data_IF_453582403874
#
_entry.id   IF_453582403874
#
_cell.length_a   1.000
_cell.length_b   1.000
_cell.length_c   1.000
_cell.angle_alpha   90.00
_cell.angle_beta   90.00
_cell.angle_gamma   90.00
#
_symmetry.space_group_name_H-M   'P 1'
#
loop_
_entity.id
_entity.type
_entity.pdbx_description
1 polymer ?
#
# COMPACT_ATOMS: atom_id res chain seq x y z
N UNK A 1 0.67 -3.36 33.61
CA UNK A 1 2.02 -3.63 33.33
C UNK A 1 1.86 -4.86 32.34
N UNK A 2 3.19 -4.32 31.03
CA UNK A 2 2.69 -5.31 29.96
C UNK A 2 3.59 -6.61 30.44
N UNK A 3 3.03 -7.47 30.03
CA UNK A 3 3.66 -9.09 30.10
C UNK A 3 4.92 -9.29 29.09
N UNK A 4 5.71 -9.38 30.28
CA UNK A 4 7.34 -9.92 28.74
C UNK A 4 7.10 -11.14 28.37
N UNK A 5 7.23 -10.97 27.06
CA UNK A 5 6.58 -11.95 25.86
C UNK A 5 8.35 -12.75 25.88
N UNK A 6 8.29 -13.68 27.14
CA UNK A 6 9.12 -14.83 26.92
C UNK A 6 9.77 -15.72 26.19
N UNK A 7 8.56 -16.23 24.91
CA UNK A 7 8.36 -17.08 24.34
C UNK A 7 9.17 -16.00 22.93
N UNK A 8 8.80 -14.87 22.77
CA UNK A 8 9.61 -13.98 21.64
C UNK A 8 11.07 -13.71 21.77
N UNK A 9 11.61 -13.56 23.00
CA UNK A 9 13.08 -13.75 23.29
C UNK A 9 13.70 -15.16 23.43
N UNK A 10 13.02 -16.18 23.52
CA UNK A 10 13.55 -17.74 23.34
C UNK A 10 13.25 -18.11 21.66
N UNK A 11 12.80 -18.16 20.84
CA UNK A 11 12.51 -17.80 19.67
C UNK A 11 13.96 -17.23 18.59
N UNK A 12 14.41 -15.84 19.12
CA UNK A 12 14.98 -15.19 18.69
C UNK A 12 16.65 -15.37 19.26
N UNK A 13 16.94 -15.76 20.79
CA UNK A 13 18.10 -16.76 20.75
C UNK A 13 18.51 -17.84 20.13
N UNK A 14 17.06 -18.48 19.86
CA UNK A 14 17.15 -20.03 18.97
C UNK A 14 17.32 -19.89 17.49
N UNK A 15 17.20 -18.75 17.27
CA UNK A 15 17.24 -18.85 15.86
C UNK A 15 19.08 -18.03 15.68
N UNK A 16 19.89 -17.88 17.06
CA UNK A 16 21.00 -16.86 16.77
C UNK A 16 21.30 -15.63 17.09
N UNK A 17 20.35 -15.37 17.12
CA UNK A 17 20.75 -13.55 17.05
C UNK A 17 20.79 -12.88 18.53
N UNK A 18 21.76 -11.72 18.67
CA UNK A 18 21.84 -11.10 20.33
C UNK A 18 20.24 -9.93 19.99
N UNK A 19 20.08 -8.69 20.75
CA UNK A 19 19.07 -7.99 20.33
C UNK A 19 19.73 -6.69 19.37
N UNK A 20 21.11 -7.05 19.39
CA UNK A 20 21.86 -6.05 18.91
C UNK A 20 21.91 -6.38 17.12
N UNK A 21 22.12 -7.77 17.01
CA UNK A 21 22.45 -8.33 15.38
C UNK A 21 20.85 -8.48 14.90
N UNK A 22 19.63 -8.47 16.20
CA UNK A 22 17.99 -9.17 15.22
C UNK A 22 18.14 -7.46 15.20
N UNK A 23 18.09 -6.60 15.49
CA UNK A 23 18.06 -5.41 15.18
C UNK A 23 18.46 -4.69 13.87
N UNK A 24 19.88 -4.73 13.63
CA UNK A 24 20.16 -4.69 12.60
C UNK A 24 20.16 -5.43 11.52
N UNK A 25 19.67 -6.27 11.16
CA UNK A 25 18.92 -7.20 10.24
C UNK A 25 17.96 -6.58 10.24
N UNK A 26 16.95 -6.57 11.11
CA UNK A 26 15.19 -5.67 10.89
C UNK A 26 15.74 -4.40 10.57
N UNK A 27 16.71 -3.91 10.42
CA UNK A 27 16.59 -2.15 9.78
C UNK A 27 15.57 -1.50 10.76
N UNK A 28 15.93 -1.76 12.40
CA UNK A 28 15.33 -0.86 13.85
C UNK A 28 16.20 -1.10 14.23
N UNK A 29 15.95 0.29 15.43
CA UNK A 29 17.01 0.30 17.05
C UNK A 29 16.87 -0.56 17.89
N UNK A 30 17.99 -0.88 18.81
CA UNK A 30 18.02 -2.36 19.54
C UNK A 30 16.87 -1.79 20.45
N UNK A 31 16.77 -0.82 21.10
CA UNK A 31 15.25 -0.60 21.76
C UNK A 31 13.96 -0.97 21.04
N UNK A 32 14.03 -1.10 20.07
CA UNK A 32 12.31 -1.41 19.50
C UNK A 32 12.32 -3.10 19.83
N UNK A 33 13.45 -3.71 19.28
CA UNK A 33 13.18 -4.48 20.05
C UNK A 33 13.46 -5.32 21.37
N UNK A 34 13.68 -4.36 21.96
CA UNK A 34 13.80 -4.99 23.61
C UNK A 34 11.84 -4.28 23.93
N UNK A 35 11.39 -3.20 23.30
CA UNK A 35 10.27 -2.88 23.85
C UNK A 35 9.27 -3.92 23.11
N UNK A 36 9.61 -4.58 21.89
CA UNK A 36 8.79 -5.90 22.30
C UNK A 36 8.72 -6.88 22.76
N UNK A 37 10.22 -7.65 22.79
CA UNK A 37 9.93 -8.44 23.86
C UNK A 37 9.73 -7.67 25.78
N UNK A 38 9.62 -6.94 25.66
CA UNK A 38 8.71 -6.85 26.71
C UNK A 38 7.55 -6.54 26.83
N UNK A 39 6.30 -6.50 25.43
CA UNK A 39 5.38 -6.55 25.64
C UNK A 39 4.87 -4.88 25.58
N UNK A 40 5.54 -3.95 25.72
CA UNK A 40 5.22 -2.75 25.41
C UNK A 40 4.60 -1.96 24.12
N UNK A 41 5.30 -2.70 22.65
CA UNK A 41 5.04 -2.25 22.09
C UNK A 41 5.16 -3.52 20.83
N UNK A 42 4.27 -3.24 19.87
CA UNK A 42 4.14 -4.62 18.74
C UNK A 42 5.19 -4.00 17.44
N UNK A 43 5.73 -4.95 16.84
CA UNK A 43 6.20 -4.61 15.71
C UNK A 43 5.07 -4.69 14.65
N UNK A 44 5.47 -3.51 13.79
CA UNK A 44 4.61 -3.03 12.76
C UNK A 44 4.04 -4.59 11.65
N UNK A 45 3.00 -4.28 11.27
CA UNK A 45 2.43 -5.54 10.50
C UNK A 45 3.46 -6.17 9.39
N UNK A 46 4.31 -5.10 8.29
CA UNK A 46 5.05 -5.16 7.81
C UNK A 46 6.67 -5.29 8.29
N UNK A 47 6.70 -5.35 9.34
CA UNK A 47 7.54 -6.03 9.81
C UNK A 47 7.33 -7.65 10.36
N UNK A 48 6.47 -8.21 10.48
CA UNK A 48 6.15 -9.61 10.91
C UNK A 48 6.58 -10.60 9.81
N UNK A 49 6.59 -10.59 8.47
CA UNK A 49 7.08 -11.99 7.64
C UNK A 49 8.59 -11.66 7.79
N UNK A 50 9.14 -10.98 7.63
CA UNK A 50 10.47 -10.73 7.47
C UNK A 50 11.09 -11.43 9.03
N UNK A 51 10.36 -11.01 10.56
CA UNK A 51 10.34 -11.87 11.93
C UNK A 51 10.00 -12.85 11.46
N UNK A 52 8.98 -13.24 11.03
CA UNK A 52 9.20 -15.23 11.48
C UNK A 52 9.90 -15.48 10.63
N UNK A 53 10.61 -15.21 9.12
CA UNK A 53 11.58 -15.34 7.93
C UNK A 53 12.62 -15.77 8.97
N UNK A 54 13.11 -14.81 9.84
CA UNK A 54 14.59 -14.56 10.44
C UNK A 54 14.08 -15.63 12.08
N UNK A 55 13.73 -15.32 12.26
CA UNK A 55 12.75 -16.12 13.41
C UNK A 55 13.04 -17.78 13.01
N UNK A 56 12.78 -18.34 11.52
CA UNK A 56 12.50 -19.78 11.05
C UNK A 56 11.52 -20.27 11.61
N UNK A 57 10.07 -19.36 12.19
CA UNK A 57 8.87 -19.63 12.68
C UNK A 57 7.86 -19.62 11.57
N UNK A 58 6.52 -19.87 11.60
CA UNK A 58 5.33 -19.60 10.79
C UNK A 58 5.07 -17.78 10.82
N UNK A 59 4.61 -17.67 10.44
CA UNK A 59 3.14 -16.47 10.79
C UNK A 59 2.58 -16.70 12.27
N UNK A 60 1.72 -18.04 11.89
CA UNK A 60 1.17 -18.34 13.41
C UNK A 60 1.86 -18.54 14.56
N UNK A 61 2.71 -18.93 14.45
CA UNK A 61 4.18 -19.12 15.76
C UNK A 61 4.35 -17.67 16.25
N UNK A 62 4.89 -16.81 15.01
CA UNK A 62 5.34 -15.42 15.20
C UNK A 62 3.68 -14.87 16.36
N UNK A 63 2.46 -15.13 16.00
CA UNK A 63 1.68 -14.76 16.61
C UNK A 63 1.29 -15.20 17.33
N UNK A 64 1.62 -16.30 17.87
CA UNK A 64 1.07 -16.69 19.17
C UNK A 64 2.50 -16.08 20.24
N UNK A 65 3.71 -16.23 19.95
CA UNK A 65 4.85 -15.64 20.65
C UNK A 65 4.50 -14.08 20.90
N UNK A 66 3.99 -13.57 20.02
CA UNK A 66 3.22 -11.92 20.07
C UNK A 66 2.26 -11.27 21.19
N UNK A 67 1.23 -12.98 21.32
CA UNK A 67 -0.01 -12.68 21.91
C UNK A 67 -0.01 -13.87 22.57
N UNK A 68 1.05 -14.57 23.97
CA UNK A 68 0.90 -15.15 24.81
C UNK A 68 -0.42 -15.08 25.80
N UNK A 69 -1.47 -16.34 24.88
CA UNK A 69 -2.43 -16.44 26.17
C UNK A 69 -2.11 -16.78 27.28
N UNK A 70 -2.31 -15.59 28.42
CA UNK A 70 -2.67 -15.64 29.97
C UNK A 70 -3.67 -16.97 30.26
N UNK A 71 -3.39 -18.12 30.10
CA UNK A 71 -4.18 -19.37 30.75
C UNK A 71 -4.67 -19.08 32.24
N UNK A 72 -5.65 -18.95 32.31
CA UNK A 72 -6.07 -18.78 33.72
C UNK A 72 -6.72 -20.50 34.08
N UNK A 73 -6.28 -21.14 34.71
CA UNK A 73 -6.79 -22.45 35.04
C UNK A 73 -7.39 -22.08 36.15
N UNK A 74 -9.59 -22.66 36.14
CA UNK A 74 -9.79 -23.21 37.73
C UNK A 74 -11.01 -22.65 37.11
N UNK A 75 -12.02 -23.64 37.41
CA UNK A 75 -13.94 -23.83 37.50
C UNK A 75 -13.80 -22.86 38.85
N UNK A 76 -15.01 -22.42 38.71
CA UNK A 76 -16.41 -23.06 40.03
C UNK A 76 -17.23 -21.78 39.50
N UNK A 77 -18.48 -22.01 39.46
CA UNK A 77 -19.89 -21.11 39.06
C UNK A 77 -19.99 -19.71 40.18
N UNK A 78 -20.19 -18.73 39.65
CA UNK A 78 -20.75 -17.69 40.66
C UNK A 78 -21.54 -17.04 39.20
N UNK A 79 -22.90 -16.43 39.47
CA UNK A 79 -23.98 -15.60 38.30
C UNK A 79 -23.25 -14.39 38.56
N UNK A 80 -23.00 -13.92 37.33
CA UNK A 80 -22.83 -12.33 37.29
C UNK A 80 -23.52 -11.65 36.35
N UNK A 81 -23.21 -10.35 36.41
CA UNK A 81 -24.70 -9.90 35.48
C UNK A 81 -24.04 -9.66 34.08
N UNK A 82 -25.59 -9.26 33.05
CA UNK A 82 -25.46 -9.67 31.25
C UNK A 82 -23.97 -9.02 30.98
N UNK A 83 -23.09 -9.78 30.45
CA UNK A 83 -21.82 -9.77 30.05
C UNK A 83 -22.07 -8.36 29.16
N UNK A 84 -21.37 -7.14 28.96
CA UNK A 84 -21.31 -6.54 27.37
C UNK A 84 -20.14 -7.49 26.64
N UNK A 85 -21.26 -7.99 25.75
CA UNK A 85 -20.89 -8.34 24.31
C UNK A 85 -19.99 -7.19 23.54
N UNK A 86 -18.49 -8.11 23.99
CA UNK A 86 -17.23 -7.26 23.43
C UNK A 86 -17.35 -8.40 21.87
N UNK A 87 -17.71 -7.08 21.07
CA UNK A 87 -17.96 -8.18 19.62
C UNK A 87 -16.63 -9.01 19.39
N UNK A 88 -16.69 -9.66 18.97
CA UNK A 88 -15.73 -10.62 18.64
C UNK A 88 -14.98 -10.12 16.85
N UNK A 89 -13.56 -9.85 17.31
CA UNK A 89 -13.07 -9.13 15.97
C UNK A 89 -13.88 -9.90 14.81
N UNK A 90 -14.46 -8.50 14.00
CA UNK A 90 -15.31 -8.57 12.91
C UNK A 90 -14.22 -9.18 11.61
N UNK A 91 -14.04 -10.71 11.49
CA UNK A 91 -13.36 -10.67 10.24
C UNK A 91 -13.61 -10.41 8.89
N UNK A 92 -13.10 -9.63 8.67
CA UNK A 92 -12.82 -9.33 6.82
C UNK A 92 -13.78 -10.19 5.95
N UNK A 93 -14.44 -9.68 5.30
CA UNK A 93 -15.41 -10.48 4.71
C UNK A 93 -15.25 -9.81 3.23
N UNK A 94 -15.51 -10.45 1.90
CA UNK A 94 -15.16 -10.19 0.77
C UNK A 94 -16.18 -9.38 0.33
N UNK A 95 -17.19 -9.32 0.57
CA UNK A 95 -18.00 -8.37 0.60
C UNK A 95 -17.88 -6.72 0.86
N UNK A 96 -16.93 -6.73 1.94
CA UNK A 96 -16.96 -5.15 2.62
C UNK A 96 -15.65 -4.71 1.71
N UNK A 97 -15.07 -5.72 1.45
CA UNK A 97 -13.77 -5.50 0.16
C UNK A 97 -14.67 -4.87 -0.88
N UNK A 98 -14.90 -5.21 -1.32
CA UNK A 98 -15.78 -4.64 -2.67
C UNK A 98 -17.16 -3.75 -2.26
N UNK A 99 -17.57 -3.44 -1.17
CA UNK A 99 -17.49 -1.56 -1.01
C UNK A 99 -16.56 -1.23 -1.01
N UNK A 100 -15.58 -1.15 -0.49
CA UNK A 100 -14.16 -0.16 -0.61
C UNK A 100 -13.82 0.06 -1.98
N UNK A 101 -13.59 -1.09 -2.59
CA UNK A 101 -13.14 -0.79 -3.65
C UNK A 101 -14.44 0.16 -4.75
N UNK A 102 -15.50 0.00 -4.87
CA UNK A 102 -16.22 1.03 -4.84
C UNK A 102 -16.32 2.62 -4.54
N UNK A 103 -16.01 2.32 -2.98
CA UNK A 103 -15.86 3.71 -2.95
C UNK A 103 -14.80 4.14 -2.92
N UNK A 104 -13.85 3.68 -3.44
CA UNK A 104 -12.68 4.17 -3.84
C UNK A 104 -12.79 4.64 -5.19
N UNK A 105 -13.22 4.27 -5.95
CA UNK A 105 -14.06 4.93 -7.19
C UNK A 105 -14.72 5.36 -7.46
N UNK A 106 -15.80 6.01 -6.62
CA UNK A 106 -17.06 6.84 -6.52
C UNK A 106 -16.31 8.04 -6.04
N UNK A 107 -14.88 8.06 -5.10
CA UNK A 107 -13.92 9.20 -4.89
C UNK A 107 -12.98 9.40 -5.99
N UNK A 108 -12.75 9.08 -6.86
CA UNK A 108 -11.98 9.30 -7.79
C UNK A 108 -13.12 10.09 -9.30
N UNK A 109 -13.98 9.28 -9.13
CA UNK A 109 -15.43 9.99 -10.19
C UNK A 109 -15.59 11.06 -9.41
N UNK A 110 -15.59 11.62 -7.86
CA UNK A 110 -16.23 12.44 -7.70
C UNK A 110 -14.41 13.94 -7.82
N UNK A 111 -13.52 13.04 -7.70
CA UNK A 111 -12.40 14.32 -7.75
C UNK A 111 -12.15 14.73 -9.36
N UNK A 112 -12.52 13.92 -9.92
CA UNK A 112 -12.80 14.23 -11.36
C UNK A 112 -13.80 15.67 -11.95
N UNK A 113 -14.90 15.33 -11.11
CA UNK A 113 -15.85 16.45 -11.24
C UNK A 113 -16.47 17.62 -10.53
N UNK A 114 -15.06 17.39 -9.27
CA UNK A 114 -15.40 18.55 -7.83
C UNK A 114 -13.83 18.61 -7.40
N UNK A 115 -12.97 17.98 -7.82
CA UNK A 115 -11.76 18.57 -7.74
C UNK A 115 -11.26 17.68 -5.93
N UNK A 116 -9.93 17.68 -5.46
CA UNK A 116 -9.50 16.57 -4.59
C UNK A 116 -9.98 17.07 -3.44
N UNK A 117 -10.75 18.42 -3.26
CA UNK A 117 -10.82 19.11 -1.58
C UNK A 117 -12.25 18.31 -1.03
N UNK A 118 -13.49 17.76 -2.38
CA UNK A 118 -14.22 17.18 -2.01
C UNK A 118 -14.26 16.07 -1.23
N UNK A 119 -13.52 14.94 -1.59
CA UNK A 119 -12.81 13.88 -1.11
C UNK A 119 -11.60 13.16 -0.70
N UNK A 120 -10.76 14.63 -0.10
CA UNK A 120 -9.76 14.25 0.39
C UNK A 120 -9.70 13.12 2.11
N UNK A 121 -10.97 14.10 2.78
CA UNK A 121 -10.49 13.96 4.05
C UNK A 121 -11.25 12.52 4.23
N UNK A 122 -12.57 12.34 3.38
CA UNK A 122 -12.87 10.98 2.83
C UNK A 122 -12.03 9.57 2.67
N UNK A 123 -11.15 9.79 1.77
CA UNK A 123 -10.52 8.86 1.13
C UNK A 123 -9.48 8.49 2.40
N UNK A 124 -8.73 9.84 3.16
CA UNK A 124 -7.80 9.56 4.32
C UNK A 124 -8.76 8.95 5.24
N UNK A 125 -9.89 9.19 5.97
CA UNK A 125 -10.69 8.46 6.52
C UNK A 125 -11.03 6.95 6.19
N UNK A 126 -11.34 6.57 5.07
CA UNK A 126 -11.72 5.32 4.13
C UNK A 126 -9.82 4.46 4.65
N UNK A 127 -8.57 5.15 3.73
CA UNK A 127 -7.19 4.72 4.06
C UNK A 127 -6.67 4.00 6.03
N UNK A 128 -7.51 4.98 6.77
CA UNK A 128 -7.31 4.88 8.14
C UNK A 128 -7.83 3.39 8.89
N UNK A 129 -9.69 3.58 8.23
CA UNK A 129 -9.87 2.10 8.29
C UNK A 129 -10.02 1.05 7.88
N UNK A 130 -9.29 0.65 6.44
CA UNK A 130 -8.47 -0.16 5.97
C UNK A 130 -7.21 -0.82 6.78
N UNK A 131 -6.35 0.69 7.46
CA UNK A 131 -5.33 0.04 8.09
C UNK A 131 -5.78 -0.64 9.27
N UNK A 132 -6.61 -0.06 9.71
CA UNK A 132 -6.87 -1.04 11.40
C UNK A 132 -7.59 -2.42 11.38
N UNK A 133 -8.08 -2.30 10.30
CA UNK A 133 -8.56 -4.29 9.99
C UNK A 133 -7.60 -4.76 9.42
N UNK A 134 -6.25 -4.38 9.43
CA UNK A 134 -5.48 -5.44 8.46
C UNK A 134 -5.06 -6.72 9.16
N UNK A 135 -4.99 -6.80 10.69
CA UNK A 135 -5.02 -7.59 11.52
C UNK A 135 -6.08 -8.62 11.62
N UNK A 136 -7.26 -8.10 10.86
CA UNK A 136 -7.91 -9.29 11.02
C UNK A 136 -8.05 -9.38 9.99
N UNK A 137 -8.02 -9.87 8.38
CA UNK A 137 -8.00 -9.98 7.34
C UNK A 137 -7.70 -11.43 7.04
N UNK A 138 -8.66 -12.69 6.95
CA UNK A 138 -7.80 -13.61 6.37
C UNK A 138 -6.93 -13.81 5.30
N UNK A 139 -5.87 -14.65 5.76
CA UNK A 139 -5.15 -15.21 4.46
C UNK A 139 -5.81 -15.41 2.80
N UNK A 140 -6.98 -15.74 3.13
CA UNK A 140 -7.58 -16.20 1.52
C UNK A 140 -8.43 -14.82 0.87
N UNK A 141 -8.10 -13.61 1.92
CA UNK A 141 -8.61 -12.23 1.17
C UNK A 141 -7.38 -11.36 1.06
N UNK A 142 -6.23 -11.43 1.96
CA UNK A 142 -5.34 -10.69 1.71
C UNK A 142 -4.91 -10.02 0.62
N UNK A 143 -4.37 -10.96 -0.04
CA UNK A 143 -4.39 -10.42 -2.00
C UNK A 143 -4.66 -8.91 -2.21
N UNK A 144 -6.23 -9.32 -2.03
CA UNK A 144 -7.19 -8.70 -2.57
C UNK A 144 -7.37 -6.93 -1.33
N UNK A 145 -6.94 -7.38 -0.13
CA UNK A 145 -7.25 -6.22 0.67
C UNK A 145 -5.71 -5.34 0.80
N UNK A 146 -4.49 -6.41 0.05
CA UNK A 146 -3.16 -5.49 0.27
C UNK A 146 -3.57 -4.40 -1.55
N UNK A 147 -4.70 -5.06 -2.33
CA UNK A 147 -4.75 -4.33 -3.87
C UNK A 147 -5.84 -2.90 -3.20
N UNK A 148 -6.72 -3.29 -2.53
CA UNK A 148 -7.56 -2.34 -2.03
C UNK A 148 -6.95 -1.28 -1.37
N UNK A 149 -6.55 -1.62 -0.14
CA UNK A 149 -5.19 -0.78 0.14
C UNK A 149 -4.58 -0.09 -0.34
N UNK A 150 -3.91 -0.30 -1.28
CA UNK A 150 -3.09 -0.01 -2.45
C UNK A 150 -3.96 0.85 -3.19
N UNK A 151 -4.77 0.47 -3.75
CA UNK A 151 -5.65 1.24 -4.57
C UNK A 151 -6.24 2.34 -3.72
N UNK A 152 -6.59 2.47 -2.75
CA UNK A 152 -6.84 3.73 -1.64
C UNK A 152 -6.03 4.71 -1.54
N UNK A 153 -4.54 3.95 -0.99
CA UNK A 153 -3.40 4.86 -0.34
C UNK A 153 -3.01 5.86 -1.66
N UNK A 154 -3.50 5.25 -3.12
CA UNK A 154 -2.29 5.65 -4.51
C UNK A 154 -3.14 7.03 -4.40
N UNK A 155 -4.82 7.22 -4.48
CA UNK A 155 -5.62 7.70 -4.21
C UNK A 155 -5.39 9.17 -3.27
N UNK A 156 -5.24 8.56 -2.16
CA UNK A 156 -4.48 9.39 -1.10
C UNK A 156 -3.56 10.26 -1.27
N UNK A 157 -2.38 9.58 -1.60
CA UNK A 157 -1.50 10.25 -2.54
C UNK A 157 -1.61 11.30 -3.49
N UNK A 158 -2.56 11.18 -4.28
CA UNK A 158 -2.52 11.88 -5.60
C UNK A 158 -3.57 13.33 -5.12
N UNK A 159 -4.54 12.92 -3.99
CA UNK A 159 -5.47 14.09 -3.53
C UNK A 159 -4.29 14.96 -2.58
N UNK A 160 -3.74 14.37 -2.23
CA UNK A 160 -2.16 14.89 -1.41
C UNK A 160 -1.86 16.11 -1.64
N UNK A 161 -1.10 15.27 -3.29
CA UNK A 161 0.33 16.06 -4.05
C UNK A 161 -0.84 17.45 -4.62
N UNK A 162 -2.32 17.31 -4.94
CA UNK A 162 -2.37 18.58 -5.62
C UNK A 162 -3.32 19.46 -4.28
N UNK A 163 -3.07 19.06 -3.13
CA UNK A 163 -3.40 19.69 -1.88
C UNK A 163 -1.60 20.31 -1.29
N UNK A 164 -0.99 20.09 -2.02
CA UNK A 164 0.78 20.24 -1.84
C UNK A 164 1.11 19.72 -0.55
N UNK A 165 0.33 18.89 -0.17
CA UNK A 165 0.74 18.35 1.04
C UNK A 165 1.68 16.93 0.80
N UNK A 166 2.85 16.96 0.52
CA UNK A 166 4.01 16.37 -0.09
C UNK A 166 4.58 15.15 1.07
N UNK A 167 4.37 15.76 2.21
CA UNK A 167 4.68 15.27 3.21
C UNK A 167 4.01 13.51 3.50
N UNK A 168 2.36 14.06 3.19
CA UNK A 168 1.32 12.47 3.32
C UNK A 168 2.03 12.24 1.61
N UNK A 169 2.00 12.86 0.92
CA UNK A 169 1.99 11.90 -0.77
C UNK A 169 3.17 11.10 -0.08
N UNK A 170 4.14 11.59 0.27
CA UNK A 170 5.02 10.29 0.52
C UNK A 170 4.88 9.18 1.05
N UNK A 171 4.12 9.36 2.14
CA UNK A 171 3.87 8.30 3.31
C UNK A 171 2.14 7.24 2.22
N UNK A 172 1.68 7.91 1.62
CA UNK A 172 0.59 7.38 1.26
C UNK A 172 1.46 6.54 -0.22
N UNK A 173 2.09 6.93 -0.78
CA UNK A 173 2.51 6.46 -2.12
C UNK A 173 3.29 5.28 -1.32
N UNK A 174 4.43 5.27 -0.67
CA UNK A 174 5.13 4.55 -0.16
C UNK A 174 4.36 3.22 0.44
N UNK A 175 3.21 3.44 1.14
CA UNK A 175 2.07 2.43 1.42
C UNK A 175 1.46 2.13 0.05
N UNK A 176 1.37 2.64 -0.66
CA UNK A 176 0.84 2.47 -2.28
C UNK A 176 1.80 0.88 -2.96
N UNK A 177 3.01 1.51 -2.74
CA UNK A 177 3.95 0.75 -3.48
C UNK A 177 3.91 -0.78 -2.82
N UNK A 178 4.14 -0.81 -1.79
CA UNK A 178 4.52 -1.46 -0.65
C UNK A 178 2.73 -2.96 -1.10
N UNK A 179 1.85 -1.94 -0.94
CA UNK A 179 0.69 -3.20 -0.93
C UNK A 179 0.03 -3.43 -2.65
N UNK A 180 0.87 -2.68 -3.82
CA UNK A 180 1.21 -3.19 -5.09
C UNK A 180 2.04 -4.41 -4.82
N UNK A 181 2.98 -4.70 -4.30
CA UNK A 181 4.04 -5.72 -4.61
C UNK A 181 3.69 -6.56 -3.38
N UNK A 182 2.67 -6.76 -2.69
CA UNK A 182 2.16 -7.89 -1.70
C UNK A 182 0.83 -8.27 -2.50
N UNK A 183 0.29 -7.19 -3.43
CA UNK A 183 -0.70 -7.96 -4.20
C UNK A 183 -0.53 -8.64 -5.31
N UNK A 184 0.63 -8.44 -5.89
CA UNK A 184 1.29 -8.76 -6.94
C UNK A 184 0.55 -8.23 -8.11
N UNK A 185 0.14 -7.16 -8.14
CA UNK A 185 -0.29 -6.25 -9.33
C UNK A 185 0.48 -5.44 -10.27
N UNK A 186 1.33 -5.28 -11.38
CA UNK A 186 2.04 -4.37 -12.04
C UNK A 186 1.33 -3.69 -12.57
N UNK A 187 0.20 -2.80 -12.58
CA UNK A 187 -0.89 -1.85 -12.84
C UNK A 187 -0.29 -0.98 -11.98
N UNK A 188 -1.07 -1.15 -10.79
CA UNK A 188 -0.68 0.05 -9.54
C UNK A 188 0.69 0.28 -8.96
N UNK A 189 1.96 -1.03 -9.32
CA UNK A 189 3.14 -0.51 -8.89
C UNK A 189 3.49 0.15 -10.13
N UNK A 190 3.27 -0.16 -11.75
CA UNK A 190 3.85 1.01 -12.18
C UNK A 190 2.88 2.51 -12.15
N UNK A 191 1.14 2.38 -11.81
CA UNK A 191 0.97 3.97 -11.63
C UNK A 191 1.49 4.40 -10.52
N UNK A 192 1.81 3.69 -9.14
CA UNK A 192 2.09 4.31 -7.84
C UNK A 192 3.56 5.62 -8.78
N UNK A 193 4.48 4.61 -8.87
CA UNK A 193 6.24 5.46 -9.51
C UNK A 193 5.28 6.26 -10.29
N UNK A 194 5.10 6.62 -11.57
CA UNK A 194 3.79 7.67 -12.26
C UNK A 194 3.78 8.58 -11.27
N UNK A 195 2.60 8.50 -10.00
CA UNK A 195 2.76 9.16 -8.91
C UNK A 195 3.28 9.96 -7.83
N UNK A 196 4.41 9.01 -7.89
CA UNK A 196 5.61 9.07 -7.03
C UNK A 196 6.15 10.48 -8.12
N UNK A 197 6.39 10.65 -9.19
CA UNK A 197 7.21 11.25 -10.18
C UNK A 197 6.89 12.54 -9.82
N UNK A 198 5.55 13.08 -9.66
CA UNK A 198 4.55 14.63 -9.44
C UNK A 198 5.26 15.38 -8.03
N UNK A 199 5.99 14.52 -7.38
CA UNK A 199 6.31 14.72 -6.22
C UNK A 199 7.50 15.45 -6.32
N UNK A 200 8.57 15.26 -7.60
CA UNK A 200 9.71 15.64 -8.00
C UNK A 200 9.58 16.28 -9.06
N UNK A 201 8.18 16.06 -9.83
CA UNK A 201 8.00 17.41 -10.69
C UNK A 201 7.90 18.69 -10.18
N UNK A 202 6.97 18.74 -9.52
CA UNK A 202 6.40 19.92 -8.65
C UNK A 202 7.91 20.54 -7.53
N UNK A 203 9.19 19.86 -7.17
CA UNK A 203 9.91 20.43 -6.78
C UNK A 203 11.20 20.45 -7.91
N UNK A 204 10.41 20.96 -9.08
CA UNK A 204 11.75 20.76 -10.09
C UNK A 204 12.73 19.84 -10.28
N UNK A 205 13.06 19.02 -9.66
CA UNK A 205 13.46 17.56 -9.85
C UNK A 205 13.63 16.72 -10.69
N UNK A 206 13.42 17.73 -12.19
CA UNK A 206 13.62 16.52 -13.30
C UNK A 206 14.19 15.17 -13.63
N UNK A 207 15.64 14.94 -13.20
CA UNK A 207 16.28 14.37 -13.46
C UNK A 207 15.90 12.93 -12.48
N UNK A 208 15.43 12.88 -10.63
CA UNK A 208 14.28 12.46 -10.00
C UNK A 208 12.92 11.83 -11.13
N UNK A 209 12.23 12.38 -11.53
CA UNK A 209 11.40 12.23 -12.00
C UNK A 209 10.99 11.51 -13.36
N UNK A 210 12.31 11.53 -14.27
CA UNK A 210 12.64 10.76 -15.29
C UNK A 210 13.03 9.39 -14.83
N UNK A 211 13.81 8.87 -13.94
CA UNK A 211 14.01 7.94 -13.12
C UNK A 211 12.93 6.71 -12.87
N UNK A 212 11.95 8.05 -12.17
CA UNK A 212 10.86 6.95 -11.63
C UNK A 212 9.37 6.67 -12.43
N UNK A 213 9.45 7.52 -13.57
CA UNK A 213 8.43 7.39 -14.77
C UNK A 213 9.35 6.41 -15.87
N UNK A 214 10.31 6.33 -16.05
CA UNK A 214 11.19 5.32 -16.79
C UNK A 214 10.62 3.63 -15.77
N UNK A 215 10.72 3.92 -14.90
CA UNK A 215 10.95 2.59 -14.36
C UNK A 215 9.21 1.97 -14.88
N UNK A 216 8.44 2.99 -13.97
CA UNK A 216 7.11 2.84 -14.45
C UNK A 216 6.53 2.59 -15.68
N UNK A 217 7.68 2.86 -17.07
CA UNK A 217 7.15 2.62 -18.50
C UNK A 217 7.42 1.27 -18.50
N UNK A 218 8.35 0.93 -18.05
CA UNK A 218 9.30 -0.46 -18.17
C UNK A 218 8.58 -1.59 -17.85
N UNK A 219 7.70 -1.44 -16.31
CA UNK A 219 6.71 -2.05 -16.24
C UNK A 219 5.49 -2.05 -16.71
N UNK A 220 5.21 -1.07 -17.91
CA UNK A 220 4.07 -1.32 -18.42
C UNK A 220 4.26 -1.66 -19.76
N UNK A 221 5.45 -1.30 -20.15
CA UNK A 221 6.28 -2.31 -21.65
C UNK A 221 6.38 -3.73 -21.70
N UNK A 222 5.90 -4.19 -20.65
CA UNK A 222 6.51 -5.75 -20.08
C UNK A 222 4.85 -6.48 -20.73
N UNK A 223 4.90 -7.17 -21.79
CA UNK A 223 3.80 -7.93 -22.19
C UNK A 223 3.61 -9.13 -21.66
N UNK A 224 3.97 -9.32 -20.44
CA UNK A 224 3.32 -10.26 -19.44
C UNK A 224 2.26 -9.79 -18.60
N UNK A 225 2.20 -8.35 -18.03
CA UNK A 225 1.19 -7.53 -17.55
C UNK A 225 -0.04 -6.87 -17.86
N UNK A 226 0.01 -6.72 -19.23
CA UNK A 226 -1.30 -6.28 -19.95
C UNK A 226 -1.97 -4.97 -19.72
N UNK A 227 -0.69 -4.16 -18.97
CA UNK A 227 -1.12 -2.72 -18.43
C UNK A 227 -1.66 -1.64 -20.09
N UNK A 228 -2.87 -1.55 -19.25
CA UNK A 228 -3.49 -0.11 -20.80
C UNK A 228 -2.89 0.70 -21.14
N UNK A 229 -3.47 0.86 -22.41
CA UNK A 229 -2.60 1.95 -23.30
C UNK A 229 -3.12 3.51 -22.75
N UNK A 230 -4.41 3.46 -21.84
CA UNK A 230 -4.22 5.26 -21.10
C UNK A 230 -3.27 5.24 -20.14
N UNK A 231 -2.97 4.03 -19.17
CA UNK A 231 -1.72 4.54 -18.57
C UNK A 231 0.10 4.73 -19.29
N UNK A 232 -0.22 3.97 -20.52
CA UNK A 232 0.67 4.38 -20.93
C UNK A 232 0.88 5.86 -21.73
N UNK A 233 0.06 6.28 -22.06
CA UNK A 233 -0.11 7.72 -22.69
C UNK A 233 0.22 8.59 -21.59
N UNK A 234 -0.09 8.16 -20.36
CA UNK A 234 -0.25 8.87 -19.22
C UNK A 234 1.32 9.07 -18.86
N UNK A 235 1.88 7.96 -18.47
CA UNK A 235 3.45 8.17 -18.46
C UNK A 235 4.12 8.65 -19.66
N UNK A 236 3.90 8.16 -20.55
CA UNK A 236 4.73 9.54 -21.57
C UNK A 236 4.08 10.54 -21.68
N UNK A 237 3.11 11.30 -21.55
CA UNK A 237 2.92 12.38 -21.49
C UNK A 237 3.85 13.69 -19.89
N UNK A 238 3.69 12.63 -18.80
CA UNK A 238 5.01 12.96 -17.67
C UNK A 238 6.46 12.93 -17.59
N UNK A 239 6.74 11.91 -18.69
CA UNK A 239 7.92 11.81 -19.19
C UNK A 239 8.21 12.60 -19.95
N UNK A 240 7.77 13.45 -20.84
CA UNK A 240 7.59 14.87 -21.36
C UNK A 240 8.35 15.76 -20.87
N UNK A 241 7.66 16.18 -19.88
CA UNK A 241 7.23 17.20 -18.60
C UNK A 241 9.00 16.93 -18.25
N UNK A 242 9.34 15.72 -17.82
CA UNK A 242 10.26 15.83 -16.54
C UNK A 242 11.38 15.74 -17.64
N UNK A 243 11.30 15.27 -18.81
CA UNK A 243 12.56 15.64 -19.41
C UNK A 243 13.06 17.23 -19.56
N UNK A 244 11.98 17.56 -20.08
CA UNK A 244 11.80 19.21 -20.11
C UNK A 244 12.20 19.86 -18.89
N UNK A 245 11.63 19.24 -17.57
CA UNK A 245 12.51 20.08 -16.47
C UNK A 245 13.99 19.52 -16.28
N UNK A 246 14.35 18.65 -16.72
CA UNK A 246 15.73 18.24 -16.77
C UNK A 246 16.82 18.78 -18.05
N UNK A 247 15.77 19.32 -18.74
CA UNK A 247 16.64 20.49 -19.86
C UNK A 247 17.07 19.70 -21.28
N UNK A 248 16.54 18.51 -21.52
CA UNK A 248 16.59 17.72 -22.76
C UNK A 248 15.22 17.65 -23.16
N UNK A 249 14.74 18.63 -23.65
CA UNK A 249 13.58 19.11 -24.83
C UNK A 249 13.31 17.95 -26.04
N UNK A 250 14.56 17.60 -26.45
CA UNK A 250 14.07 16.19 -27.59
C UNK A 250 13.70 15.61 -27.28
N UNK A 251 14.73 14.65 -26.28
CA UNK A 251 13.45 13.50 -25.48
C UNK A 251 12.24 13.83 -24.97
N UNK A 252 11.89 15.52 -24.42
CA UNK A 252 10.75 15.54 -24.03
C UNK A 252 9.63 15.72 -25.08
N UNK A 253 10.43 15.75 -25.95
CA UNK A 253 9.35 16.49 -27.42
C UNK A 253 8.85 14.86 -27.64
N UNK A 254 9.47 13.92 -27.49
CA UNK A 254 9.83 12.82 -28.26
C UNK A 254 8.75 11.86 -27.77
N UNK A 255 8.82 12.09 -26.62
CA UNK A 255 7.97 11.36 -25.32
C UNK A 255 6.31 11.88 -25.63
N UNK A 256 6.22 13.30 -25.99
CA UNK A 256 4.97 14.20 -25.73
C UNK A 256 4.59 13.02 -27.50
N UNK A 257 5.13 13.07 -28.19
CA UNK A 257 4.74 12.92 -29.20
C UNK A 257 4.14 10.95 -29.48
N UNK A 258 4.69 10.40 -28.19
CA UNK A 258 4.04 8.89 -27.94
C UNK A 258 3.11 9.00 -27.57
N UNK A 259 2.67 10.04 -26.77
CA UNK A 259 1.39 9.62 -25.84
C UNK A 259 0.51 10.42 -26.39
N UNK A 260 0.25 11.49 -27.34
CA UNK A 260 -0.48 11.69 -28.49
C UNK A 260 -0.81 10.70 -29.41
N UNK A 261 0.05 9.79 -30.18
CA UNK A 261 -0.20 8.83 -30.64
C UNK A 261 -0.95 7.44 -29.98
N UNK A 262 -0.85 7.27 -28.82
CA UNK A 262 -1.13 6.46 -27.71
C UNK A 262 -2.56 6.56 -27.76
N UNK A 263 -2.91 7.97 -27.33
CA UNK A 263 -4.21 8.64 -26.62
C UNK A 263 -5.17 8.30 -27.96
N UNK A 264 -4.62 8.69 -28.76
CA UNK A 264 -5.44 8.75 -30.51
C UNK A 264 -5.95 7.03 -30.82
N UNK A 265 -4.85 6.00 -30.28
CA UNK A 265 -5.12 4.61 -30.85
C UNK A 265 -6.36 4.09 -29.83
N UNK A 266 -6.42 5.19 -28.41
CA UNK A 266 -7.30 4.95 -27.90
C UNK A 266 -8.96 4.96 -27.99
N UNK A 267 -8.84 6.15 -28.32
CA UNK A 267 -10.26 6.91 -28.42
C UNK A 267 -10.41 6.64 -29.86
N UNK A 268 -9.70 6.05 -30.96
CA UNK A 268 -10.28 4.88 -32.01
C UNK A 268 -10.98 4.04 -31.57
N UNK A 269 -10.18 3.06 -30.62
CA UNK A 269 -10.63 2.39 -30.27
C UNK A 269 -12.14 2.47 -29.34
N UNK A 270 -12.54 3.31 -28.60
CA UNK A 270 -13.51 3.89 -28.10
C UNK A 270 -14.41 3.80 -29.09
N UNK A 271 -14.07 4.73 -30.33
CA UNK A 271 -15.34 5.22 -31.47
C UNK A 271 -15.81 3.82 -32.42
N UNK A 272 -14.83 2.79 -32.43
CA UNK A 272 -15.40 1.44 -33.06
C UNK A 272 -16.17 0.11 -31.93
N UNK A 273 -16.16 0.91 -30.66
CA UNK A 273 -17.13 -0.06 -30.24
C UNK A 273 -16.58 -1.89 -29.42
N UNK A 274 -15.24 -1.27 -29.54
CA UNK A 274 -14.16 -2.92 -29.33
C UNK A 274 -14.35 -2.18 -27.75
N UNK A 275 -14.49 -1.21 -26.70
CA UNK A 275 -14.14 -0.75 -25.57
C UNK A 275 -15.36 -0.93 -24.83
N UNK A 276 -16.38 -1.73 -24.85
CA UNK A 276 -17.18 -2.02 -23.62
C UNK A 276 -16.77 -2.59 -22.33
N UNK A 277 -15.56 -2.33 -21.93
CA UNK A 277 -14.89 -3.24 -20.74
C UNK A 277 -13.99 -2.03 -19.72
N UNK A 278 -13.84 -1.05 -20.15
CA UNK A 278 -12.52 0.15 -19.92
C UNK A 278 -13.68 1.05 -18.63
N UNK A 279 -14.77 0.54 -18.22
CA UNK A 279 -14.88 1.60 -16.95
C UNK A 279 -14.64 0.85 -15.76
N UNK A 280 -13.83 -0.23 -15.39
CA UNK A 280 -13.08 -0.20 -14.54
C UNK A 280 -11.93 -1.27 -14.13
N UNK A 281 -10.80 0.05 -14.15
CA UNK A 281 -9.44 0.14 -14.04
C UNK A 281 -8.87 1.56 -12.98
#
# INVERSE_FOLDING_TARGET
MAVRRTGFVRARKAAGFTQESFAEVMHVDRSTVARWEQGTREPLPYQRPKLARLLKITMNELDELLHPEVESVAATQHASPPAVVVPSPRVVQAELLTQYEALTSAYRQIDYQAGSAAVYEQTVSQLNRLMSMADNVPSSHYQRFALVLGDTAQLAAWLAIDHQDYGAARRYTSLALSSAQEGEEAQLHAYVLGIMSYIHLHAGRGPDAVRLLLAALHLAENPRFGISQAVHSWLSEAIGEAYALAGDHRAGAAALAKAERLFDGVDQARRTGVARVLQRG
#
